data_IF_029909577827
#
_entry.id   IF_029909577827
#
_cell.length_a   1.000
_cell.length_b   1.000
_cell.length_c   1.000
_cell.angle_alpha   90.00
_cell.angle_beta   90.00
_cell.angle_gamma   90.00
#
_symmetry.space_group_name_H-M   'P 1'
#
loop_
_entity.id
_entity.type
_entity.pdbx_description
1 polymer ?
#
# COMPACT_ATOMS: atom_id res chain seq x y z
N UNK A 1 -28.74 5.01 -25.75
CA UNK A 1 -27.18 5.26 -25.24
C UNK A 1 -26.09 4.20 -25.24
N UNK A 2 -26.38 3.05 -25.67
CA UNK A 2 -25.82 1.57 -25.51
C UNK A 2 -24.30 1.79 -26.54
N UNK A 3 -24.63 2.17 -28.15
CA UNK A 3 -23.74 2.67 -28.96
C UNK A 3 -22.05 3.47 -28.35
N UNK A 4 -22.57 3.89 -27.63
CA UNK A 4 -21.73 5.03 -26.82
C UNK A 4 -20.73 4.28 -25.66
N UNK A 5 -21.56 3.46 -24.78
CA UNK A 5 -21.02 2.63 -23.80
C UNK A 5 -19.92 1.46 -24.57
N UNK A 6 -20.11 1.03 -25.55
CA UNK A 6 -19.54 0.20 -26.33
C UNK A 6 -18.30 0.58 -26.78
N UNK A 7 -18.03 2.16 -26.36
CA UNK A 7 -16.55 2.42 -27.07
C UNK A 7 -16.09 3.30 -26.51
N UNK A 8 -16.71 2.97 -24.72
CA UNK A 8 -16.25 3.57 -23.40
C UNK A 8 -14.43 3.41 -23.64
N UNK A 9 -14.07 2.73 -24.20
CA UNK A 9 -12.40 1.91 -24.18
C UNK A 9 -11.61 3.29 -24.80
N UNK A 10 -12.15 3.67 -26.17
CA UNK A 10 -11.80 4.43 -26.96
C UNK A 10 -11.71 6.54 -26.15
N UNK A 11 -12.86 6.17 -24.71
CA UNK A 11 -12.58 8.04 -24.32
C UNK A 11 -11.30 7.70 -24.11
N UNK A 12 -11.21 9.65 -23.68
CA UNK A 12 -10.09 10.23 -22.58
C UNK A 12 -10.96 10.43 -21.46
N UNK A 13 -9.51 10.81 -20.44
CA UNK A 13 -10.02 10.50 -18.85
C UNK A 13 -10.89 11.87 -19.20
N UNK A 14 -10.35 13.25 -19.44
CA UNK A 14 -11.80 14.09 -20.04
C UNK A 14 -13.22 13.98 -20.09
N UNK A 15 -13.36 12.94 -20.72
CA UNK A 15 -14.57 12.83 -21.08
C UNK A 15 -15.45 12.42 -20.65
N UNK A 16 -14.98 11.70 -19.25
CA UNK A 16 -15.42 11.01 -17.74
C UNK A 16 -15.49 11.96 -16.64
N UNK A 17 -14.79 13.21 -16.74
CA UNK A 17 -14.90 13.96 -15.86
C UNK A 17 -16.18 14.79 -16.21
N UNK A 18 -17.37 14.54 -15.93
CA UNK A 18 -18.67 15.24 -15.74
C UNK A 18 -18.79 15.24 -14.68
N UNK A 19 -19.46 16.97 -14.46
CA UNK A 19 -19.13 17.59 -13.11
C UNK A 19 -20.59 16.77 -12.39
N UNK A 20 -20.93 17.16 -10.96
CA UNK A 20 -21.99 16.44 -10.35
C UNK A 20 -22.65 17.31 -10.16
N UNK A 21 -24.36 16.89 -10.23
CA UNK A 21 -25.45 17.58 -9.58
C UNK A 21 -25.44 17.51 -8.19
N UNK A 22 -25.62 18.97 -7.76
CA UNK A 22 -26.38 19.22 -6.40
C UNK A 22 -27.46 18.44 -6.51
N UNK A 23 -27.24 17.72 -4.73
CA UNK A 23 -26.77 18.31 -3.99
C UNK A 23 -25.80 17.23 -3.33
N UNK A 24 -25.04 16.51 -4.68
CA UNK A 24 -23.72 15.91 -4.40
C UNK A 24 -22.84 16.77 -4.14
N UNK A 25 -22.10 16.49 -3.22
CA UNK A 25 -20.31 16.92 -2.77
C UNK A 25 -19.82 16.92 -3.35
N UNK A 26 -18.80 15.66 -4.45
CA UNK A 26 -17.61 15.88 -5.15
C UNK A 26 -17.76 16.55 -6.34
N UNK A 27 -16.45 16.82 -7.07
CA UNK A 27 -16.70 17.65 -7.86
C UNK A 27 -16.91 16.50 -9.24
N UNK A 28 -17.12 15.60 -9.40
CA UNK A 28 -17.89 14.39 -10.40
C UNK A 28 -18.45 13.61 -10.11
N UNK A 29 -19.32 13.24 -11.02
CA UNK A 29 -20.21 12.33 -10.76
C UNK A 29 -19.69 10.45 -11.31
N UNK A 30 -19.34 10.19 -10.23
CA UNK A 30 -18.82 9.47 -10.04
C UNK A 30 -19.61 7.73 -10.40
N UNK A 31 -20.98 8.05 -9.44
CA UNK A 31 -21.52 7.17 -10.07
C UNK A 31 -22.19 6.82 -11.63
N UNK A 32 -22.48 7.95 -12.20
CA UNK A 32 -22.70 7.94 -13.67
C UNK A 32 -21.60 7.01 -13.91
N UNK A 33 -20.22 7.42 -13.85
CA UNK A 33 -19.34 6.55 -14.81
C UNK A 33 -19.00 5.04 -14.12
N UNK A 34 -18.87 4.95 -12.92
CA UNK A 34 -19.34 3.32 -12.21
C UNK A 34 -20.52 2.64 -13.22
N UNK A 35 -21.91 3.46 -13.27
CA UNK A 35 -22.91 2.79 -13.60
C UNK A 35 -22.37 2.50 -15.75
N UNK A 36 -21.80 3.51 -16.07
CA UNK A 36 -20.94 3.33 -17.64
C UNK A 36 -20.36 2.14 -17.81
N UNK A 37 -19.26 1.99 -16.67
CA UNK A 37 -18.20 0.54 -16.17
C UNK A 37 -19.33 -0.61 -16.31
N UNK A 38 -20.22 -0.96 -15.70
CA UNK A 38 -21.03 -1.91 -15.27
C UNK A 38 -21.73 -1.86 -16.65
N UNK A 39 -22.03 -1.18 -16.80
CA UNK A 39 -23.02 -1.51 -18.54
C UNK A 39 -21.95 -1.98 -19.44
N UNK A 40 -20.74 -1.32 -19.91
CA UNK A 40 -19.69 -1.82 -20.60
C UNK A 40 -19.23 -3.20 -20.43
N UNK A 41 -18.98 -3.42 -18.94
CA UNK A 41 -18.91 -5.23 -18.67
C UNK A 41 -19.69 -6.08 -18.38
N UNK A 42 -21.00 -5.91 -18.55
CA UNK A 42 -22.05 -6.69 -18.73
C UNK A 42 -22.67 -6.42 -20.15
N UNK A 43 -21.95 -6.31 -21.42
CA UNK A 43 -22.39 -6.31 -21.92
C UNK A 43 -20.98 -7.18 -23.27
N UNK A 44 -19.72 -6.69 -22.20
CA UNK A 44 -18.52 -7.58 -23.04
C UNK A 44 -18.93 -9.38 -22.22
N UNK A 45 -19.89 -9.58 -21.40
CA UNK A 45 -20.14 -10.94 -21.21
C UNK A 45 -19.57 -11.46 -19.90
N UNK A 46 -18.82 -10.21 -19.49
CA UNK A 46 -17.89 -10.45 -18.14
C UNK A 46 -18.81 -10.08 -16.90
N UNK A 47 -19.39 -11.26 -17.07
CA UNK A 47 -19.98 -11.53 -15.19
C UNK A 47 -18.87 -10.96 -14.10
N UNK A 48 -19.62 -10.96 -12.91
CA UNK A 48 -18.42 -10.63 -11.81
C UNK A 48 -18.10 -11.46 -11.20
N UNK A 49 -17.93 -13.18 -11.59
CA UNK A 49 -17.68 -14.18 -10.56
C UNK A 49 -16.66 -14.70 -12.57
N UNK A 50 -15.49 -14.88 -12.12
CA UNK A 50 -14.63 -15.79 -14.20
C UNK A 50 -14.92 -16.85 -14.18
N UNK A 51 -16.24 -16.73 -14.43
CA UNK A 51 -17.05 -18.16 -15.32
C UNK A 51 -16.17 -17.72 -16.60
N UNK A 52 -15.14 -18.47 -17.49
CA UNK A 52 -14.82 -18.35 -18.90
C UNK A 52 -16.58 -19.40 -19.43
N UNK A 53 -17.10 -19.13 -20.15
CA UNK A 53 -17.88 -19.88 -20.83
C UNK A 53 -17.03 -20.15 -22.02
N UNK A 54 -16.10 -21.09 -21.99
CA UNK A 54 -15.60 -21.94 -23.01
C UNK A 54 -16.54 -22.99 -23.03
N UNK A 55 -17.36 -23.21 -24.29
CA UNK A 55 -17.96 -24.32 -25.11
C UNK A 55 -19.02 -24.86 -24.62
N UNK A 56 -20.25 -23.82 -25.27
CA UNK A 56 -21.09 -24.15 -25.94
C UNK A 56 -22.33 -23.69 -26.70
N UNK A 57 -22.99 -23.65 -28.06
CA UNK A 57 -24.12 -22.60 -28.38
C UNK A 57 -23.33 -21.42 -29.35
N UNK A 58 -22.47 -21.43 -30.46
CA UNK A 58 -22.23 -20.53 -31.09
C UNK A 58 -23.57 -20.15 -32.00
N UNK A 59 -24.38 -19.68 -31.13
CA UNK A 59 -25.61 -18.65 -31.97
C UNK A 59 -25.50 -16.99 -31.10
N UNK A 60 -25.06 -16.38 -31.50
CA UNK A 60 -25.24 -14.50 -31.99
C UNK A 60 -25.58 -14.06 -30.77
N UNK A 61 -24.86 -13.97 -29.78
CA UNK A 61 -24.26 -12.20 -28.89
C UNK A 61 -23.11 -12.06 -29.33
N UNK A 62 -22.58 -11.31 -30.18
CA UNK A 62 -21.92 -10.92 -30.89
C UNK A 62 -21.50 -9.54 -29.78
N UNK A 63 -20.43 -9.78 -28.85
CA UNK A 63 -20.00 -9.02 -27.94
C UNK A 63 -18.30 -8.96 -28.14
N UNK A 64 -17.87 -8.83 -29.50
CA UNK A 64 -16.16 -8.70 -29.58
C UNK A 64 -15.81 -7.68 -28.34
N UNK A 65 -15.54 -7.54 -27.58
CA UNK A 65 -14.62 -7.01 -26.79
C UNK A 65 -13.52 -7.70 -26.69
N UNK A 66 -12.88 -7.28 -27.51
CA UNK A 66 -11.32 -8.26 -27.15
C UNK A 66 -10.02 -7.72 -26.44
N UNK A 67 -9.31 -8.52 -25.92
CA UNK A 67 -8.90 -8.40 -24.60
C UNK A 67 -7.62 -6.97 -24.82
N UNK A 68 -7.81 -6.31 -26.21
CA UNK A 68 -7.19 -5.27 -25.81
C UNK A 68 -8.39 -3.73 -25.85
N UNK A 69 -9.29 -3.77 -26.24
CA UNK A 69 -10.61 -3.05 -25.84
C UNK A 69 -10.48 -3.17 -24.38
N UNK A 70 -10.50 -4.22 -23.87
CA UNK A 70 -10.56 -4.47 -22.41
C UNK A 70 -9.43 -3.82 -21.28
N UNK A 71 -8.54 -3.94 -21.77
CA UNK A 71 -6.99 -3.35 -21.20
C UNK A 71 -6.75 -1.85 -21.15
N UNK A 72 -7.49 -1.29 -22.73
CA UNK A 72 -7.46 0.36 -22.98
C UNK A 72 -8.96 0.62 -21.81
N UNK A 73 -9.87 0.32 -21.48
CA UNK A 73 -10.87 0.58 -20.38
C UNK A 73 -9.93 0.37 -19.29
N UNK A 74 -9.57 -0.52 -18.58
CA UNK A 74 -8.66 -0.18 -17.56
C UNK A 74 -8.08 0.61 -17.32
N UNK A 75 -6.72 0.55 -17.95
CA UNK A 75 -5.84 1.95 -18.09
C UNK A 75 -7.03 3.35 -18.20
N UNK A 76 -8.12 3.34 -18.83
CA UNK A 76 -8.82 4.47 -19.29
C UNK A 76 -9.27 4.81 -17.37
N UNK A 77 -10.11 3.83 -16.48
CA UNK A 77 -11.18 3.82 -15.17
C UNK A 77 -9.36 4.01 -14.27
N UNK A 78 -8.30 3.32 -14.25
CA UNK A 78 -6.91 3.32 -13.54
C UNK A 78 -6.83 4.79 -13.57
N UNK A 79 -6.67 5.76 -14.73
CA UNK A 79 -5.87 7.26 -14.89
C UNK A 79 -7.61 8.52 -14.04
N UNK A 80 -8.85 7.77 -14.55
CA UNK A 80 -9.57 8.24 -14.10
C UNK A 80 -9.76 8.23 -12.64
N UNK A 81 -9.48 7.43 -11.94
CA UNK A 81 -9.56 6.96 -10.25
C UNK A 81 -8.64 7.42 -10.10
N UNK A 82 -7.62 7.77 -10.55
CA UNK A 82 -6.04 8.43 -10.09
C UNK A 82 -6.56 10.43 -10.36
N UNK A 83 -7.36 10.49 -11.00
CA UNK A 83 -8.19 11.96 -10.85
C UNK A 83 -9.16 12.54 -9.94
N UNK A 84 -9.85 11.42 -9.85
CA UNK A 84 -10.81 11.45 -8.76
C UNK A 84 -10.73 11.62 -7.25
N UNK A 85 -9.61 10.68 -7.31
CA UNK A 85 -8.86 10.52 -5.82
C UNK A 85 -8.10 11.78 -5.30
N UNK A 86 -8.31 12.71 -6.31
CA UNK A 86 -7.92 14.45 -5.57
C UNK A 86 -8.79 14.75 -4.92
N UNK A 87 -10.01 14.48 -5.16
CA UNK A 87 -11.46 14.98 -4.27
C UNK A 87 -11.51 14.96 -2.83
N UNK A 88 -11.48 15.41 -2.02
CA UNK A 88 -11.50 15.20 -0.63
C UNK A 88 -12.79 14.62 -0.43
N UNK A 89 -14.01 14.62 -0.90
CA UNK A 89 -14.96 14.70 -0.69
C UNK A 89 -15.40 12.92 -1.35
N UNK A 90 -14.68 12.39 -1.90
CA UNK A 90 -14.65 11.22 -2.67
C UNK A 90 -14.60 9.75 -1.48
N UNK A 91 -15.80 8.88 -1.20
CA UNK A 91 -15.64 8.02 -0.25
C UNK A 91 -14.71 6.87 -0.14
N UNK A 92 -14.60 6.34 0.44
CA UNK A 92 -13.64 5.14 0.60
C UNK A 92 -14.16 3.98 -0.33
N UNK A 93 -15.83 3.56 -0.15
CA UNK A 93 -16.52 3.50 -0.56
C UNK A 93 -16.71 3.49 -2.27
N UNK A 94 -16.99 4.60 -3.20
CA UNK A 94 -17.20 4.88 -4.48
C UNK A 94 -15.10 4.74 -4.75
N UNK A 95 -14.19 4.88 -4.35
CA UNK A 95 -13.03 4.40 -4.19
C UNK A 95 -12.67 2.70 -4.88
N UNK A 96 -13.05 2.32 -3.28
CA UNK A 96 -13.13 0.93 -3.70
C UNK A 96 -13.77 0.33 -4.62
N UNK A 97 -15.42 0.92 -5.23
CA UNK A 97 -16.21 0.36 -6.19
C UNK A 97 -15.63 0.53 -7.23
N UNK A 98 -14.96 1.68 -7.48
CA UNK A 98 -13.96 1.94 -8.97
C UNK A 98 -13.31 1.09 -8.98
N UNK A 99 -12.20 0.75 -7.92
CA UNK A 99 -11.17 0.24 -8.04
C UNK A 99 -11.26 -1.42 -8.61
N UNK A 100 -12.46 -2.42 -8.01
CA UNK A 100 -12.88 -3.26 -7.82
C UNK A 100 -13.83 -3.07 -9.47
N UNK A 101 -14.39 -2.44 -9.91
CA UNK A 101 -15.05 -2.62 -11.51
C UNK A 101 -14.46 -3.29 -12.28
N UNK A 102 -13.37 -3.49 -12.91
CA UNK A 102 -12.72 -4.14 -13.13
C UNK A 102 -11.81 -5.10 -13.10
N UNK A 103 -11.69 -6.30 -14.15
CA UNK A 103 -11.18 -7.68 -13.28
C UNK A 103 -9.87 -7.72 -13.82
N UNK A 104 -9.63 -8.98 -12.89
CA UNK A 104 -7.62 -8.73 -12.74
C UNK A 104 -7.19 -9.32 -13.78
N UNK A 105 -7.97 -9.57 -14.52
CA UNK A 105 -7.72 -10.39 -16.36
C UNK A 105 -7.02 -8.98 -16.69
N UNK A 106 -8.01 -8.22 -16.97
CA UNK A 106 -7.31 -6.70 -17.85
C UNK A 106 -6.63 -6.20 -16.86
N UNK A 107 -6.17 -5.90 -15.92
CA UNK A 107 -5.10 -5.38 -14.98
C UNK A 107 -3.66 -6.04 -14.65
N UNK A 108 -2.78 -6.25 -16.17
CA UNK A 108 -1.48 -7.11 -15.66
C UNK A 108 -0.17 -6.20 -15.07
N UNK A 109 -0.22 -5.33 -15.53
CA UNK A 109 0.44 -4.08 -13.96
C UNK A 109 -0.58 -3.71 -13.49
N UNK A 110 0.11 -2.71 -12.02
CA UNK A 110 -0.70 -2.73 -11.15
C UNK A 110 -0.74 -1.10 -10.66
N UNK A 111 0.64 -0.39 -11.75
CA UNK A 111 1.22 1.02 -11.13
C UNK A 111 0.32 2.51 -11.74
N UNK A 112 -1.03 1.86 -12.27
CA UNK A 112 -2.06 3.35 -12.51
C UNK A 112 -2.87 2.98 -11.02
N UNK A 113 -3.36 1.63 -10.30
CA UNK A 113 -4.08 1.46 -9.42
C UNK A 113 -3.42 2.24 -7.97
N UNK A 114 -2.20 1.85 -8.04
CA UNK A 114 -1.20 2.31 -7.78
C UNK A 114 -0.73 3.79 -7.30
N UNK A 115 -0.49 4.39 -8.47
CA UNK A 115 -0.94 5.80 -8.86
C UNK A 115 -1.89 6.99 -7.87
N UNK A 116 -3.57 5.75 -8.46
CA UNK A 116 -4.56 6.12 -7.57
C UNK A 116 -4.66 6.40 -6.38
N UNK A 117 -4.00 4.94 -5.55
CA UNK A 117 -3.97 4.58 -4.10
C UNK A 117 -3.19 6.16 -3.45
N UNK A 118 -2.13 5.95 -4.17
CA UNK A 118 -1.02 7.28 -3.66
C UNK A 118 -1.91 8.31 -3.48
N UNK A 119 -2.14 9.36 -4.51
CA UNK A 119 -3.24 9.97 -4.52
C UNK A 119 -3.84 10.20 -3.55
N UNK A 120 -4.94 9.56 -3.60
CA UNK A 120 -5.72 9.52 -2.45
C UNK A 120 -5.55 9.18 -0.78
N UNK A 121 -4.33 8.39 -0.59
CA UNK A 121 -3.57 8.74 0.67
C UNK A 121 -2.73 10.10 0.58
N UNK A 122 -2.76 10.29 -0.29
CA UNK A 122 -1.73 12.35 0.16
C UNK A 122 -3.22 13.16 -0.05
N UNK A 123 -3.88 13.26 -0.29
CA UNK A 123 -5.11 14.68 -0.17
C UNK A 123 -6.31 13.47 0.86
N UNK A 124 -6.34 12.33 1.16
CA UNK A 124 -7.01 11.70 2.69
C UNK A 124 -6.04 11.70 4.03
N UNK A 125 -5.57 12.92 4.33
CA UNK A 125 -4.28 12.05 5.73
C UNK A 125 -4.81 11.76 6.78
N UNK A 126 -6.27 12.42 6.92
CA UNK A 126 -7.09 11.55 8.34
C UNK A 126 -7.71 10.47 8.06
N UNK A 127 -7.72 9.61 6.88
CA UNK A 127 -8.07 8.56 6.89
C UNK A 127 -8.03 7.65 7.89
N UNK A 128 -8.67 6.29 8.63
CA UNK A 128 -8.51 5.85 9.90
C UNK A 128 -7.44 4.32 9.45
N UNK A 129 -6.64 3.74 10.05
CA UNK A 129 -5.74 3.04 9.90
C UNK A 129 -6.23 1.57 9.02
N UNK A 130 -7.56 1.28 9.80
CA UNK A 130 -8.21 0.46 8.54
C UNK A 130 -8.88 0.52 7.64
N UNK A 131 -8.95 2.03 6.82
CA UNK A 131 -9.28 2.40 5.46
C UNK A 131 -8.07 2.16 4.96
N UNK A 132 -7.20 3.27 5.89
CA UNK A 132 -5.94 3.11 4.89
C UNK A 132 -5.36 1.17 4.66
N UNK A 133 -5.90 0.59 5.26
CA UNK A 133 -5.38 -1.08 4.87
C UNK A 133 -6.38 -1.23 3.54
N UNK A 134 -7.48 -0.93 3.87
CA UNK A 134 -9.09 -1.44 2.61
C UNK A 134 -7.80 -1.17 1.22
N UNK A 135 -7.77 -0.12 1.46
CA UNK A 135 -7.56 0.73 -0.15
C UNK A 135 -6.29 0.13 -0.33
N UNK A 136 -4.97 0.35 0.26
CA UNK A 136 -3.63 -0.47 -0.06
C UNK A 136 -3.58 -2.25 -0.18
N UNK A 137 -4.17 -2.68 -0.12
CA UNK A 137 -4.96 -3.87 -0.46
C UNK A 137 -5.90 -4.18 -1.57
N UNK A 138 -6.01 -3.08 -2.14
CA UNK A 138 -6.67 -3.54 -3.47
C UNK A 138 -5.35 -3.44 -4.48
N UNK A 139 -4.07 -3.42 -4.41
CA UNK A 139 -2.82 -3.57 -5.55
C UNK A 139 -2.24 -4.88 -5.46
N UNK A 140 -2.02 -5.38 -6.04
CA UNK A 140 -1.29 -6.65 -5.99
C UNK A 140 0.47 -6.30 -6.15
N UNK A 141 1.26 -5.78 -5.15
CA UNK A 141 2.34 -5.59 -5.17
C UNK A 141 3.21 -6.54 -6.12
N UNK A 142 3.02 -7.58 -6.46
CA UNK A 142 3.93 -8.72 -6.96
C UNK A 142 3.70 -7.44 -8.68
N UNK A 143 2.73 -7.13 -9.14
CA UNK A 143 2.48 -6.48 -10.34
C UNK A 143 2.80 -4.72 -10.44
N UNK A 144 3.36 -4.59 -9.69
CA UNK A 144 4.19 -3.40 -9.75
C UNK A 144 5.44 -3.68 -10.84
N UNK A 145 5.47 -2.11 -11.18
CA UNK A 145 7.15 -2.37 -11.89
C UNK A 145 8.29 -1.73 -10.99
N UNK A 146 9.31 -1.60 -11.24
CA UNK A 146 10.16 -1.19 -11.07
C UNK A 146 10.55 -0.50 -10.17
N UNK A 147 9.61 1.24 -10.80
CA UNK A 147 9.95 2.28 -10.91
C UNK A 147 8.46 2.05 -9.46
N UNK A 148 7.38 1.68 -9.86
CA UNK A 148 6.53 1.95 -9.08
C UNK A 148 6.97 1.11 -7.10
N UNK A 149 7.46 0.08 -6.97
CA UNK A 149 8.16 -0.45 -6.15
C UNK A 149 8.74 0.51 -5.39
N UNK A 150 10.24 1.13 -6.06
CA UNK A 150 11.15 1.86 -5.64
C UNK A 150 10.20 3.37 -5.01
N UNK A 151 9.30 3.66 -5.51
CA UNK A 151 8.36 4.78 -4.91
C UNK A 151 7.44 4.02 -3.73
N UNK A 152 6.95 3.15 -3.65
CA UNK A 152 6.12 2.22 -2.90
C UNK A 152 7.01 2.35 -1.20
N UNK A 153 8.10 2.01 -1.83
CA UNK A 153 8.74 1.64 -0.75
C UNK A 153 9.16 2.55 0.20
N UNK A 154 9.28 4.03 -0.02
CA UNK A 154 9.44 5.13 -0.14
C UNK A 154 8.54 5.68 0.61
N UNK A 155 7.31 5.44 0.60
CA UNK A 155 6.05 5.83 0.62
C UNK A 155 5.71 5.66 2.49
N UNK A 156 5.74 6.29 3.23
CA UNK A 156 5.33 6.63 4.79
C UNK A 156 4.15 6.42 4.59
N UNK A 157 3.14 7.11 3.62
CA UNK A 157 1.69 6.92 3.65
C UNK A 157 0.92 5.11 4.00
N UNK A 158 1.97 4.65 3.12
CA UNK A 158 1.16 3.02 3.32
C UNK A 158 1.24 2.37 4.34
N UNK A 159 0.63 1.46 4.57
CA UNK A 159 0.86 0.68 5.54
C UNK A 159 1.84 0.01 5.36
N UNK A 160 2.63 -0.38 6.60
CA UNK A 160 4.13 -1.19 7.01
C UNK A 160 4.28 -1.98 6.16
N UNK A 161 3.12 -3.19 6.96
CA UNK A 161 2.70 -4.67 6.37
C UNK A 161 2.97 -4.49 4.03
N UNK A 162 2.61 -3.80 3.57
CA UNK A 162 2.62 -3.29 2.31
C UNK A 162 3.89 -3.08 1.84
N UNK A 163 4.88 -1.79 2.40
CA UNK A 163 6.06 -1.53 2.22
C UNK A 163 7.14 -2.92 2.59
N UNK A 164 6.33 -3.76 3.28
CA UNK A 164 7.53 -4.91 3.80
C UNK A 164 7.24 -5.94 2.25
N UNK A 165 5.99 -6.10 2.02
CA UNK A 165 5.88 -7.27 1.04
C UNK A 165 6.20 -6.50 -0.34
N UNK A 166 6.57 -5.06 -0.70
CA UNK A 166 7.32 -4.49 -2.21
C UNK A 166 9.03 -4.89 -1.92
N UNK A 167 8.96 -4.32 -0.57
CA UNK A 167 10.64 -5.05 -0.70
C UNK A 167 11.08 -6.32 -0.89
N UNK A 168 10.16 -6.84 -0.26
CA UNK A 168 10.07 -8.76 -0.81
C UNK A 168 10.46 -8.76 -1.71
N UNK A 169 9.30 -8.67 -2.58
CA UNK A 169 9.22 -8.72 -4.02
C UNK A 169 10.28 -8.79 -4.89
N UNK A 170 10.68 -6.79 -4.71
CA UNK A 170 11.66 -6.84 -5.17
C UNK A 170 13.27 -7.99 -5.07
N UNK A 171 13.28 -8.15 -3.57
CA UNK A 171 14.87 -8.91 -3.29
C UNK A 171 14.25 -10.41 -4.16
N UNK A 172 13.36 -10.76 -4.75
CA UNK A 172 12.71 -12.05 -5.03
C UNK A 172 13.27 -11.70 -6.31
N UNK A 173 12.41 -10.79 -7.18
CA UNK A 173 13.30 -10.12 -8.51
C UNK A 173 14.53 -10.15 -8.63
N UNK A 174 15.10 -9.56 -8.09
CA UNK A 174 16.43 -9.58 -8.10
C UNK A 174 17.62 -10.84 -7.96
N UNK A 175 17.04 -11.48 -7.03
CA UNK A 175 17.95 -12.80 -7.06
C UNK A 175 17.49 -13.75 -8.14
N UNK A 176 16.36 -13.92 -8.78
CA UNK A 176 16.02 -14.62 -10.29
C UNK A 176 16.70 -13.68 -11.27
N UNK A 177 17.16 -12.54 -11.36
CA UNK A 177 17.64 -11.68 -11.95
C UNK A 177 19.23 -12.28 -11.80
N UNK A 178 19.65 -12.35 -11.03
CA UNK A 178 21.00 -12.76 -10.94
C UNK A 178 21.41 -14.15 -11.17
N UNK A 179 20.80 -14.87 -11.07
CA UNK A 179 20.68 -16.32 -10.95
C UNK A 179 20.39 -16.57 -12.73
N UNK A 180 19.66 -16.00 -12.95
CA UNK A 180 19.85 -15.88 -14.75
C UNK A 180 21.13 -15.52 -15.30
N UNK A 181 20.70 -14.41 -14.94
CA UNK A 181 22.65 -13.96 -15.24
C UNK A 181 24.27 -14.46 -14.88
N UNK A 182 23.90 -16.00 -14.07
CA UNK A 182 25.48 -16.31 -13.65
C UNK A 182 25.95 -15.68 -12.57
N UNK A 183 25.37 -14.67 -12.02
CA UNK A 183 26.74 -13.37 -11.20
C UNK A 183 26.42 -13.99 -9.76
N UNK A 184 27.05 -14.31 -9.05
CA UNK A 184 27.33 -14.10 -7.77
C UNK A 184 26.09 -12.96 -6.84
N UNK A 185 25.41 -13.61 -6.25
CA UNK A 185 23.99 -12.84 -5.83
C UNK A 185 24.82 -11.18 -4.61
N UNK A 186 24.47 -10.17 -5.48
CA UNK A 186 24.80 -8.97 -4.76
C UNK A 186 24.51 -8.90 -3.59
N UNK A 187 25.03 -8.78 -2.62
CA UNK A 187 24.98 -8.61 -0.59
C UNK A 187 23.31 -8.06 -0.56
N UNK A 188 22.47 -8.38 0.17
CA UNK A 188 21.38 -7.64 0.37
C UNK A 188 21.49 -6.59 1.25
N UNK A 189 23.03 -5.67 1.95
CA UNK A 189 23.26 -4.22 1.61
C UNK A 189 23.51 -3.71 0.61
N UNK A 190 24.29 -3.95 -0.47
CA UNK A 190 24.18 -3.40 -1.79
C UNK A 190 22.45 -3.09 -2.01
N UNK A 191 21.30 -3.69 -1.95
CA UNK A 191 20.11 -3.40 -2.66
C UNK A 191 19.58 -2.33 -1.85
N UNK A 192 19.69 -2.32 -0.39
CA UNK A 192 19.38 -1.20 0.32
C UNK A 192 19.61 0.23 0.26
N UNK A 193 20.45 0.04 -0.12
CA UNK A 193 21.59 0.90 -0.99
C UNK A 193 20.85 1.70 -2.13
N UNK A 194 21.03 0.66 -2.85
CA UNK A 194 20.13 1.13 -4.95
C UNK A 194 19.13 1.32 -4.47
N UNK A 195 18.06 1.30 -3.54
CA UNK A 195 16.43 1.52 -3.35
C UNK A 195 16.26 3.22 -3.01
N UNK A 196 17.33 3.76 -2.39
CA UNK A 196 17.38 4.83 -1.16
C UNK A 196 16.36 4.75 -0.61
N UNK A 197 16.13 3.95 0.39
CA UNK A 197 15.14 3.57 1.19
C UNK A 197 14.58 4.78 2.34
N UNK A 198 14.06 5.25 2.43
CA UNK A 198 13.86 6.63 3.86
C UNK A 198 14.38 5.79 4.72
N UNK A 199 14.59 6.68 5.35
CA UNK A 199 15.09 6.22 7.51
C UNK A 199 14.40 5.15 8.04
N UNK A 200 12.91 5.25 7.74
CA UNK A 200 11.88 4.63 8.36
C UNK A 200 12.51 3.09 8.03
N UNK A 201 11.94 3.00 6.55
CA UNK A 201 11.88 1.92 6.06
C UNK A 201 13.31 1.20 6.14
N UNK A 202 14.09 1.65 5.75
CA UNK A 202 15.82 1.10 5.74
C UNK A 202 15.91 0.25 7.15
N UNK A 203 15.73 1.25 8.64
CA UNK A 203 15.53 0.43 9.84
C UNK A 203 15.17 -0.80 10.03
N UNK A 204 13.91 -0.94 9.14
CA UNK A 204 12.82 -2.42 9.40
C UNK A 204 13.66 -3.21 8.53
N UNK A 205 14.22 -2.81 7.02
CA UNK A 205 14.88 -3.31 6.32
C UNK A 205 16.13 -4.40 6.73
N UNK A 206 16.69 -3.31 7.09
CA UNK A 206 18.42 -4.22 7.80
C UNK A 206 17.67 -4.79 9.07
N UNK A 207 17.21 -4.80 9.90
CA UNK A 207 16.36 -5.26 11.04
C UNK A 207 16.13 -6.97 10.70
N UNK A 208 15.22 -6.97 9.32
CA UNK A 208 14.50 -8.16 8.66
C UNK A 208 15.65 -9.04 8.01
N UNK A 209 16.68 -8.29 7.11
CA UNK A 209 17.05 -8.85 6.52
C UNK A 209 19.26 -8.42 6.72
N UNK A 210 19.56 -8.13 7.42
CA UNK A 210 21.01 -7.56 7.02
C UNK A 210 21.59 -7.51 8.72
N UNK A 211 21.01 -7.03 9.89
CA UNK A 211 21.26 -7.70 11.00
C UNK A 211 20.44 -8.66 11.03
N UNK A 212 20.89 -10.03 11.78
CA UNK A 212 20.40 -11.19 11.61
C UNK A 212 19.44 -10.80 13.00
N UNK A 213 18.22 -11.22 13.17
CA UNK A 213 17.07 -11.33 13.99
C UNK A 213 17.00 -12.27 14.76
N UNK A 214 18.13 -12.03 16.11
CA UNK A 214 18.22 -13.35 17.51
C UNK A 214 16.95 -13.38 17.72
N UNK A 215 16.26 -14.23 17.27
CA UNK A 215 14.70 -14.45 18.24
C UNK A 215 15.06 -14.69 20.02
N UNK A 216 14.37 -13.76 20.94
CA UNK A 216 15.04 -13.85 22.31
C UNK A 216 14.19 -15.21 22.85
N UNK A 217 15.24 -16.39 22.62
CA UNK A 217 15.20 -17.55 23.20
C UNK A 217 16.32 -18.42 22.57
N UNK A 218 17.66 -18.36 23.13
CA UNK A 218 18.96 -19.30 23.01
C UNK A 218 19.77 -18.38 23.69
N UNK A 219 20.19 -18.75 24.86
CA UNK A 219 21.46 -18.45 25.87
C UNK A 219 22.46 -19.78 25.09
N UNK A 220 23.08 -19.87 23.90
CA UNK A 220 24.21 -20.77 23.68
C UNK A 220 25.31 -20.52 25.00
N UNK A 221 25.44 -21.34 25.92
CA UNK A 221 26.48 -21.90 26.54
C UNK A 221 27.64 -22.22 25.76
N UNK A 222 28.76 -21.18 25.28
CA UNK A 222 30.30 -21.93 24.97
C UNK A 222 31.17 -21.28 25.73
N UNK A 223 31.70 -21.93 26.84
CA UNK A 223 32.92 -21.62 27.87
C UNK A 223 33.73 -22.22 27.17
N UNK A 224 35.44 -21.36 27.03
CA UNK A 224 36.26 -22.14 26.84
C UNK A 224 37.12 -20.53 26.84
N UNK A 225 38.55 -20.28 27.74
CA UNK A 225 39.10 -20.66 28.25
C UNK A 225 40.41 -20.00 26.84
N UNK A 226 41.53 -19.86 27.37
CA UNK A 226 42.20 -19.37 29.02
C UNK A 226 42.72 -17.93 28.40
N UNK A 227 43.16 -17.43 29.64
CA UNK A 227 44.27 -16.73 30.50
C UNK A 227 45.41 -16.31 29.26
N UNK A 228 45.52 -14.84 29.85
CA UNK A 228 47.03 -14.11 29.71
C UNK A 228 46.88 -13.32 30.80
N UNK A 229 48.44 -12.28 31.23
CA UNK A 229 48.17 -12.26 32.43
C UNK A 229 49.25 -10.94 32.55
N UNK A 230 49.37 -9.90 33.96
CA UNK A 230 49.60 -8.54 33.99
C UNK A 230 48.92 -7.75 33.77
N UNK A 231 48.73 -6.63 34.03
CA UNK A 231 49.04 -5.68 35.72
C UNK A 231 48.84 -4.21 35.41
N UNK A 232 48.71 -3.77 36.86
CA UNK A 232 48.95 -3.85 38.14
C UNK A 232 48.01 -2.36 38.51
N UNK A 233 47.32 -2.91 39.52
CA UNK A 233 47.49 -2.08 40.95
C UNK A 233 46.85 -0.87 41.10
N UNK A 234 45.44 -0.41 41.28
CA UNK A 234 45.53 0.79 42.32
C UNK A 234 44.04 0.67 42.82
N UNK A 235 43.24 1.12 43.61
CA UNK A 235 41.55 1.97 44.51
C UNK A 235 42.32 2.16 45.85
N UNK A 236 41.24 3.12 46.52
CA UNK A 236 40.09 3.41 46.23
C UNK A 236 39.40 4.73 46.47
N UNK A 237 38.65 5.47 45.86
CA UNK A 237 37.33 6.45 46.65
C UNK A 237 36.36 6.26 45.91
N UNK A 238 34.98 6.69 46.67
CA UNK A 238 34.74 6.34 48.62
C UNK A 238 33.11 6.71 48.02
N UNK A 239 32.21 5.57 48.54
CA UNK A 239 31.05 5.55 48.85
C UNK A 239 30.58 7.33 48.64
N UNK A 240 29.28 7.12 48.52
CA UNK A 240 28.27 7.18 49.58
C UNK A 240 26.61 7.74 48.93
N UNK A 241 25.92 7.20 49.41
CA UNK A 241 24.11 7.50 49.29
C UNK A 241 23.36 6.50 50.63
N UNK A 242 22.23 7.01 50.80
CA UNK A 242 21.40 8.70 50.87
C UNK A 242 21.04 8.81 52.52
N UNK A 243 20.27 9.55 53.04
CA UNK A 243 18.89 9.00 53.28
C UNK A 243 17.70 9.47 53.34
N UNK A 244 16.87 9.30 53.37
CA UNK A 244 15.23 10.30 53.31
C UNK A 244 14.66 10.64 54.58
N UNK A 245 14.15 11.70 54.30
CA UNK A 245 12.50 11.63 55.20
C UNK A 245 11.40 12.51 55.35
N UNK A 246 10.32 12.41 54.46
CA UNK A 246 9.16 12.53 55.43
C UNK A 246 9.27 14.21 56.14
N UNK A 247 7.72 14.90 56.06
CA UNK A 247 6.58 15.12 56.38
C UNK A 247 6.16 16.60 56.45
N UNK A 248 4.42 17.06 56.41
CA UNK A 248 3.58 16.69 56.41
C UNK A 248 2.76 17.54 56.41
N UNK A 249 1.36 17.55 55.67
CA UNK A 249 0.11 18.41 55.94
C UNK A 249 -0.17 19.93 55.69
N UNK A 250 -0.62 20.59 55.20
CA UNK A 250 -2.51 20.20 55.61
C UNK A 250 -3.52 21.12 54.20
N UNK A 251 -4.16 20.80 53.88
CA UNK A 251 -5.48 20.52 53.73
C UNK A 251 -6.57 21.43 53.80
N UNK A 252 -7.19 21.80 53.38
CA UNK A 252 -8.57 22.84 53.26
C UNK A 252 -9.10 22.83 52.26
N UNK A 253 -11.10 23.25 52.08
CA UNK A 253 -11.88 22.60 51.55
C UNK A 253 -13.09 23.67 50.95
N UNK A 254 -13.21 23.36 49.59
CA UNK A 254 -14.33 23.50 48.65
C UNK A 254 -15.29 24.97 49.37
N UNK A 255 -16.04 25.15 48.36
CA UNK A 255 -17.56 25.52 48.15
C UNK A 255 -18.08 25.76 47.09
N UNK A 256 -19.00 25.12 46.13
CA UNK A 256 -19.79 25.50 45.35
C UNK A 256 -20.67 26.32 45.69
N UNK A 257 -21.05 27.29 44.68
CA UNK A 257 -22.46 28.15 44.50
C UNK A 257 -23.12 27.53 42.82
N UNK A 258 -24.08 27.75 42.86
CA UNK A 258 -24.75 27.32 41.50
C UNK A 258 -26.56 28.34 41.76
N UNK A 259 -26.76 29.52 40.89
CA UNK A 259 -28.02 29.71 41.38
C UNK A 259 -28.21 30.38 39.43
N UNK A 260 -29.37 29.68 39.36
CA UNK A 260 -30.86 29.74 38.82
C UNK A 260 -30.93 30.69 38.14
#
# INVERSE_FOLDING_TARGET
MDRTVLQLHKASVSDLLIPSRPPAQTVYDVQLVQTLIGRYMSHAGVSQGGIFLNDLDQEMFETNVDGESLLALCKLVDRYLAEVASDPNLSVSSFVDLATSMPETARPTHDGLYTAIDVYLKLHPGLPKMEKRKISNLMDVRKLSKGACIHAAQNDRLPLRVVVQVLFFEQLRAAGAAAAAGTPSASVANQSSRMSLSSRSRRIFDRLWVGGAKLPGEAAAAGKGSSDTSGSSQSPRSSAKPPESKSSSSSSRNRRYSVS
#
